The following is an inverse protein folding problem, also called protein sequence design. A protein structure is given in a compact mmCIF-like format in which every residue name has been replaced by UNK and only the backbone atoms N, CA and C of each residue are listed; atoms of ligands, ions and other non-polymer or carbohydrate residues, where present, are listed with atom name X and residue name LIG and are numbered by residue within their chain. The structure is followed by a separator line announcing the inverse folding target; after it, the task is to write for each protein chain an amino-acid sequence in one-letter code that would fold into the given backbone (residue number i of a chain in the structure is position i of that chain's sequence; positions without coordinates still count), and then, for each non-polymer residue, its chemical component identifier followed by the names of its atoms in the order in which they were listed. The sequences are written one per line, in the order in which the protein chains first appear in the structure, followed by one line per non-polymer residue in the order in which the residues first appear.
data_IF_317934762739
#
_entry.id   IF_317934762739
#
_cell.length_a   1.000
_cell.length_b   1.000
_cell.length_c   1.000
_cell.angle_alpha   90.00
_cell.angle_beta   90.00
_cell.angle_gamma   90.00
#
_symmetry.space_group_name_H-M   'P 1'
#
loop_
_entity.id
_entity.type
_entity.pdbx_description
1 polymer ?
#
# COMPACT_ATOMS: atom_id res chain seq x y z
N UNK A 1 15.51 9.34 -1.79
CA UNK A 1 14.48 10.03 -2.86
C UNK A 1 13.07 9.30 -2.44
N UNK A 2 13.18 8.34 -2.01
CA UNK A 2 12.09 7.16 -2.17
C UNK A 2 11.00 7.72 -1.12
N UNK A 3 11.71 8.05 0.25
CA UNK A 3 10.75 9.01 1.13
C UNK A 3 10.20 10.31 1.26
N UNK A 4 10.14 10.87 0.18
CA UNK A 4 9.83 12.16 -0.38
C UNK A 4 8.36 12.52 -0.91
N UNK A 5 8.50 11.18 -1.95
CA UNK A 5 7.07 11.07 -2.44
C UNK A 5 5.80 10.56 -2.00
N UNK A 6 4.53 11.67 -1.30
CA UNK A 6 3.55 10.78 -0.99
C UNK A 6 2.90 9.57 -1.69
N UNK A 7 2.83 9.50 -2.85
CA UNK A 7 2.95 8.47 -3.48
C UNK A 7 3.26 7.25 -3.33
N UNK A 8 4.40 7.24 -3.14
CA UNK A 8 4.72 5.95 -2.30
C UNK A 8 4.12 5.38 -1.24
N UNK A 9 4.05 6.10 -0.19
CA UNK A 9 3.63 5.97 1.25
C UNK A 9 1.95 5.44 0.65
N UNK A 10 1.21 5.96 -0.14
CA UNK A 10 0.04 5.76 -1.09
C UNK A 10 0.18 4.09 -1.41
N UNK A 11 0.91 3.75 -1.88
CA UNK A 11 1.05 2.43 -3.03
C UNK A 11 1.27 1.46 -2.10
N UNK A 12 2.44 1.77 -1.15
CA UNK A 12 2.77 0.98 -0.12
C UNK A 12 1.36 0.64 0.94
N UNK A 13 0.43 1.56 1.56
CA UNK A 13 -0.79 1.34 2.11
C UNK A 13 -1.42 1.03 1.10
N UNK A 14 -1.89 0.72 -0.18
CA UNK A 14 -2.41 0.13 -1.07
C UNK A 14 -2.77 -1.08 -1.10
N UNK A 15 -1.14 -1.45 -1.24
CA UNK A 15 -0.97 -3.47 -1.59
C UNK A 15 -0.77 -4.03 -0.08
N UNK A 16 -0.60 -3.20 1.40
CA UNK A 16 -0.54 -3.97 2.26
C UNK A 16 -1.78 -4.20 2.34
N UNK A 17 -2.94 -3.18 2.17
CA UNK A 17 -4.45 -3.59 2.63
C UNK A 17 -4.92 -4.72 1.73
N UNK A 18 -4.61 -4.46 0.09
CA UNK A 18 -5.20 -5.49 -0.45
C UNK A 18 -4.33 -6.65 -0.71
N UNK A 19 -3.05 -7.39 -0.93
CA UNK A 19 -2.47 -8.23 -0.67
C UNK A 19 -1.82 -8.86 0.55
N UNK A 20 -1.71 -7.89 1.95
CA UNK A 20 -1.73 -8.31 3.16
C UNK A 20 -2.41 -9.94 3.47
N UNK A 21 -1.74 -10.43 3.90
CA UNK A 21 -1.86 -11.90 4.51
C UNK A 21 -2.87 -12.86 3.81
N UNK A 22 -3.19 -12.43 2.29
CA UNK A 22 -2.92 -13.37 1.31
C UNK A 22 -2.15 -14.69 1.40
N UNK A 23 -3.42 -15.85 1.36
CA UNK A 23 -2.62 -17.41 1.13
C UNK A 23 -2.61 -16.98 -0.56
N UNK A 24 -1.45 -17.63 -0.95
CA UNK A 24 -1.30 -17.75 -2.15
C UNK A 24 -0.56 -19.32 -2.33
N UNK A 25 -1.66 -19.84 -3.14
CA UNK A 25 -1.84 -21.54 -4.23
C UNK A 25 -0.96 -21.42 -5.71
N UNK A 26 0.58 -21.71 -5.70
CA UNK A 26 1.01 -21.94 -6.46
C UNK A 26 -0.07 -22.64 -7.83
N UNK A 27 0.31 -22.00 -9.43
CA UNK A 27 -0.03 -23.20 -10.11
C UNK A 27 1.07 -23.33 -10.41
N UNK A 28 0.83 -25.01 -11.76
CA UNK A 28 1.89 -26.15 -11.98
C UNK A 28 3.30 -25.02 -12.78
N UNK A 29 3.28 -24.07 -13.00
CA UNK A 29 4.05 -23.81 -13.54
C UNK A 29 5.32 -23.12 -12.28
N UNK A 30 4.75 -22.81 -11.41
CA UNK A 30 5.36 -22.10 -10.35
C UNK A 30 6.01 -22.79 -9.46
N UNK A 31 5.82 -24.01 -9.60
CA UNK A 31 5.67 -25.61 -8.50
C UNK A 31 7.29 -25.73 -9.00
N UNK A 32 8.30 -26.02 -7.67
CA UNK A 32 9.49 -26.04 -8.00
C UNK A 32 9.46 -27.81 -7.50
N UNK A 33 9.79 -28.60 -8.67
CA UNK A 33 10.23 -29.52 -8.37
C UNK A 33 11.55 -30.18 -8.01
N UNK A 34 11.39 -30.65 -7.14
CA UNK A 34 12.82 -30.97 -6.11
C UNK A 34 13.35 -32.69 -6.13
N UNK A 35 14.06 -33.06 -6.68
CA UNK A 35 14.67 -34.49 -6.84
C UNK A 35 15.18 -34.48 -5.62
N UNK A 36 14.64 -35.85 -4.39
CA UNK A 36 15.28 -36.14 -3.22
C UNK A 36 16.88 -37.06 -3.51
N UNK A 37 18.26 -36.44 -3.07
CA UNK A 37 19.14 -37.05 -3.77
C UNK A 37 19.14 -38.46 -3.07
N UNK A 38 19.44 -39.70 -3.72
CA UNK A 38 19.49 -41.22 -3.60
C UNK A 38 20.19 -41.48 -2.37
N UNK A 39 21.15 -40.92 -1.65
CA UNK A 39 21.96 -41.14 -0.22
C UNK A 39 21.55 -40.60 0.83
N UNK A 40 19.85 -39.90 0.67
CA UNK A 40 18.94 -39.71 1.96
C UNK A 40 17.84 -40.64 1.75
N UNK A 41 18.05 -41.59 3.03
CA UNK A 41 16.99 -42.39 3.03
C UNK A 41 15.79 -42.45 2.16
N UNK A 42 15.78 -43.47 1.42
CA UNK A 42 14.97 -43.58 0.75
C UNK A 42 12.95 -43.74 1.06
N UNK A 43 12.82 -43.57 2.44
CA UNK A 43 11.61 -43.11 3.26
C UNK A 43 11.29 -41.57 3.55
N UNK A 44 12.06 -40.74 3.45
CA UNK A 44 12.13 -39.52 4.10
C UNK A 44 11.16 -39.31 2.61
N UNK A 45 10.42 -38.51 3.72
CA UNK A 45 9.07 -37.79 2.94
C UNK A 45 9.75 -36.39 2.20
N UNK A 46 8.55 -36.08 1.17
CA UNK A 46 9.15 -33.85 0.87
C UNK A 46 8.52 -33.21 2.00
N UNK A 47 8.09 -33.88 2.87
CA UNK A 47 7.44 -32.47 4.30
C UNK A 47 8.74 -32.46 5.50
N UNK A 48 9.07 -33.91 5.41
CA UNK A 48 10.23 -33.59 6.64
C UNK A 48 11.72 -33.64 6.30
N UNK A 49 11.65 -33.34 4.45
CA UNK A 49 12.99 -33.15 4.09
C UNK A 49 13.56 -31.33 3.75
N UNK A 50 12.29 -30.88 3.71
CA UNK A 50 11.52 -29.39 3.86
C UNK A 50 10.88 -28.70 4.57
N UNK A 51 11.06 -29.38 5.59
CA UNK A 51 10.83 -29.01 7.25
C UNK A 51 11.56 -27.85 7.83
N UNK A 52 12.84 -28.03 7.52
CA UNK A 52 13.49 -26.77 7.97
C UNK A 52 13.60 -25.92 6.87
N UNK A 53 13.38 -25.99 5.59
CA UNK A 53 13.69 -24.69 4.68
C UNK A 53 12.12 -24.30 4.96
N UNK A 54 10.96 -24.93 5.14
CA UNK A 54 9.55 -24.02 5.20
C UNK A 54 9.69 -23.36 6.94
N UNK A 55 10.51 -23.66 7.56
CA UNK A 55 10.40 -23.41 8.91
C UNK A 55 11.57 -22.11 8.80
N UNK A 56 12.33 -21.61 7.27
CA UNK A 56 13.58 -20.53 7.24
C UNK A 56 12.77 -19.81 6.12
N UNK A 57 12.49 -19.97 4.87
CA UNK A 57 12.17 -19.43 4.30
C UNK A 57 10.55 -19.17 3.75
N UNK A 58 10.19 -19.87 4.50
CA UNK A 58 8.36 -20.22 4.63
C UNK A 58 8.05 -20.54 3.07
N UNK A 59 7.08 -20.75 2.66
CA UNK A 59 6.45 -21.84 1.20
C UNK A 59 6.12 -22.63 1.86
N UNK A 60 5.30 -23.82 1.34
CA UNK A 60 4.12 -24.29 0.97
C UNK A 60 4.39 -26.44 0.37
N UNK A 61 3.90 -27.25 0.87
CA UNK A 61 4.38 -28.30 0.02
C UNK A 61 2.99 -28.86 -0.55
N UNK A 62 3.03 -29.21 -1.64
CA UNK A 62 1.83 -29.94 -2.32
C UNK A 62 1.93 -31.37 -2.12
N UNK A 63 2.50 -32.06 -2.20
CA UNK A 63 2.79 -33.43 -1.76
C UNK A 63 3.87 -33.88 -1.08
N UNK A 64 3.14 -33.65 0.63
CA UNK A 64 3.54 -33.98 1.40
C UNK A 64 4.17 -35.20 1.66
N UNK A 65 3.79 -36.33 1.84
CA UNK A 65 4.16 -37.94 1.43
C UNK A 65 4.54 -38.37 0.31
N UNK A 66 5.23 -37.59 -0.84
CA UNK A 66 6.26 -37.78 -1.74
C UNK A 66 7.20 -38.57 -1.54
N UNK A 67 7.99 -39.38 -2.23
CA UNK A 67 8.93 -39.86 -1.71
C UNK A 67 9.93 -39.60 -3.33
N UNK A 68 11.55 -39.28 -3.35
CA UNK A 68 12.26 -38.89 -4.61
C UNK A 68 11.99 -37.58 -5.26
N UNK A 69 10.37 -37.17 -5.97
CA UNK A 69 9.57 -36.30 -6.27
C UNK A 69 9.07 -35.07 -5.21
N UNK A 70 9.38 -33.85 -5.21
CA UNK A 70 8.53 -33.27 -4.25
C UNK A 70 8.62 -32.29 -5.28
N UNK A 71 7.12 -31.70 -4.85
CA UNK A 71 6.42 -30.45 -5.53
C UNK A 71 6.44 -29.39 -4.36
N UNK A 72 7.36 -28.28 -4.56
CA UNK A 72 7.50 -27.01 -3.50
C UNK A 72 7.03 -25.78 -4.17
N UNK A 73 6.01 -25.27 -2.89
CA UNK A 73 5.60 -23.74 -3.36
C UNK A 73 6.88 -22.76 -2.63
N UNK A 74 7.48 -21.85 -3.68
CA UNK A 74 8.53 -21.02 -2.89
C UNK A 74 7.95 -19.92 -1.72
N UNK A 75 6.77 -19.56 -2.61
CA UNK A 75 5.67 -18.37 -2.24
C UNK A 75 4.45 -18.77 -1.52
N UNK A 76 3.95 -18.94 -0.22
CA UNK A 76 3.17 -19.61 0.21
C UNK A 76 2.01 -18.35 0.51
N UNK A 77 2.67 -17.45 1.45
CA UNK A 77 1.81 -16.45 1.53
C UNK A 77 2.26 -14.83 1.22
N UNK A 78 1.64 -14.22 0.80
CA UNK A 78 1.62 -12.70 0.22
C UNK A 78 2.43 -12.04 0.95
N UNK A 79 2.89 -12.01 2.47
CA UNK A 79 3.44 -11.36 3.43
C UNK A 79 4.97 -11.42 3.16
N UNK A 80 5.32 -12.72 2.60
CA UNK A 80 6.70 -12.91 2.17
C UNK A 80 7.68 -11.70 1.26
N UNK A 81 6.21 -11.61 0.24
CA UNK A 81 6.84 -10.66 -0.98
C UNK A 81 6.41 -9.15 -0.57
N UNK A 82 5.85 -9.09 0.47
CA UNK A 82 5.41 -7.62 1.31
C UNK A 82 7.02 -7.77 2.28
N UNK A 83 7.24 -8.16 2.80
CA UNK A 83 8.43 -8.24 3.65
C UNK A 83 9.84 -7.95 2.57
N UNK A 84 10.38 -8.53 1.66
CA UNK A 84 11.00 -8.15 0.75
C UNK A 84 11.28 -6.41 0.21
N UNK A 85 9.78 -6.21 -0.21
CA UNK A 85 9.80 -4.68 0.17
C UNK A 85 9.59 -3.54 1.21
N UNK A 86 10.20 -3.99 2.45
CA UNK A 86 10.15 -3.44 3.54
C UNK A 86 9.22 -2.79 3.99
N UNK A 87 7.76 -4.13 3.40
CA UNK A 87 6.35 -3.24 3.76
C UNK A 87 6.33 -4.63 5.08
N UNK A 88 6.31 -4.04 6.21
CA UNK A 88 5.83 -4.72 6.89
C UNK A 88 4.35 -3.97 7.74
N UNK A 89 3.62 -5.49 8.29
CA UNK A 89 2.33 -5.07 8.36
C UNK A 89 2.41 -4.04 9.41
N UNK A 90 3.28 -4.03 10.64
CA UNK A 90 3.10 -2.72 11.27
C UNK A 90 3.38 -1.27 10.60
N UNK A 91 4.31 -1.11 9.37
CA UNK A 91 4.47 0.72 9.25
C UNK A 91 2.93 0.71 8.45
N UNK A 92 2.07 -0.03 8.15
CA UNK A 92 1.29 0.73 7.19
C UNK A 92 0.57 1.52 7.88
N UNK A 93 0.14 1.58 9.74
CA UNK A 93 -0.03 2.99 9.97
C UNK A 93 0.65 4.01 10.25
N UNK A 94 1.57 4.18 9.88
CA UNK A 94 2.78 4.96 9.60
C UNK A 94 2.69 5.62 8.95
N UNK A 95 2.55 4.90 7.43
CA UNK A 95 2.25 5.57 6.49
C UNK A 95 0.99 6.26 5.98
N UNK A 96 0.06 5.56 6.80
CA UNK A 96 -1.63 6.14 6.57
C UNK A 96 -1.20 7.55 7.59
N UNK A 97 -0.86 7.49 8.57
CA UNK A 97 -0.58 8.64 9.50
C UNK A 97 0.51 9.86 8.25
N UNK A 98 1.31 9.63 7.92
CA UNK A 98 1.78 10.59 7.45
C UNK A 98 1.30 10.75 5.66
N UNK A 99 0.48 10.73 5.40
CA UNK A 99 -0.64 10.59 4.03
C UNK A 99 -1.68 11.58 4.68
N UNK A 100 -2.70 11.35 5.96
CA UNK A 100 -3.24 11.99 6.53
C UNK A 100 -3.01 13.30 6.55
N UNK A 101 -1.54 13.65 7.63
CA UNK A 101 -0.68 14.46 7.33
C UNK A 101 -1.23 15.40 6.37
N UNK A 102 -0.24 15.19 5.32
CA UNK A 102 -0.36 15.77 4.05
C UNK A 102 -1.06 16.06 4.06
N UNK A 103 -2.75 15.65 3.58
CA UNK A 103 -3.69 15.91 3.30
C UNK A 103 -4.20 17.29 3.93
N UNK A 104 -4.30 16.72 5.48
CA UNK A 104 -4.31 18.26 6.45
C UNK A 104 -3.58 19.33 6.43
N UNK A 105 -2.45 19.07 6.55
CA UNK A 105 -1.68 20.63 5.93
C UNK A 105 -2.03 20.79 4.35
N UNK A 106 -2.51 20.12 3.65
CA UNK A 106 -2.65 21.10 2.49
C UNK A 106 -4.36 21.76 2.29
N UNK A 107 -4.94 21.15 2.65
CA UNK A 107 -6.64 21.68 3.26
C UNK A 107 -5.96 22.87 3.94
N UNK A 108 -5.14 23.34 5.13
CA UNK A 108 -5.09 23.83 6.04
C UNK A 108 -4.86 25.47 5.50
N UNK A 109 -3.43 25.09 4.85
CA UNK A 109 -2.84 25.94 4.03
C UNK A 109 -4.09 26.95 2.95
N UNK A 110 -4.80 26.16 2.18
CA UNK A 110 -5.64 26.49 1.22
C UNK A 110 -6.75 27.09 1.89
N UNK A 111 -7.29 26.44 2.58
CA UNK A 111 -8.41 27.60 3.74
C UNK A 111 -8.11 28.72 4.13
N UNK A 112 -6.30 28.76 5.05
CA UNK A 112 -5.86 30.14 5.15
C UNK A 112 -5.85 30.94 4.11
N UNK A 113 -5.10 30.79 2.55
CA UNK A 113 -4.93 31.66 2.22
C UNK A 113 -5.88 31.74 1.50
N UNK A 114 -7.61 31.14 1.13
CA UNK A 114 -8.37 31.43 0.79
C UNK A 114 -9.31 32.58 1.41
N UNK A 115 -9.19 32.33 2.71
CA UNK A 115 -9.89 33.08 3.84
C UNK A 115 -9.25 34.64 3.78
N UNK A 116 -7.54 34.77 3.82
CA UNK A 116 -6.95 35.62 3.53
C UNK A 116 -7.54 36.54 2.31
N UNK A 117 -7.37 35.66 1.38
CA UNK A 117 -7.70 36.48 -0.14
C UNK A 117 -9.25 36.71 -0.31
N UNK A 118 -10.49 36.14 0.36
CA UNK A 118 -11.69 36.53 0.58
C UNK A 118 -11.09 38.19 1.74
N UNK A 119 -10.97 38.21 2.64
CA UNK A 119 -10.61 39.23 3.45
C UNK A 119 -10.25 40.42 2.74
N UNK A 120 -8.86 39.95 2.00
CA UNK A 120 -7.79 41.09 1.44
C UNK A 120 -8.43 41.28 -0.21
N UNK A 121 -9.58 40.67 -0.52
CA UNK A 121 -9.92 41.36 -1.93
C UNK A 121 -10.62 42.11 -1.47
N UNK A 122 -10.82 43.33 -1.64
CA UNK A 122 -12.57 44.26 -2.08
C UNK A 122 -13.18 43.63 -2.52
N UNK A 123 -14.50 43.13 -2.38
CA UNK A 123 -15.28 42.80 -2.93
C UNK A 123 -15.90 44.22 -3.27
N UNK A 124 -15.69 44.98 -4.51
CA UNK A 124 -16.73 45.66 -5.22
C UNK A 124 -18.33 45.93 -4.88
N UNK A 125 -18.41 45.55 -3.43
CA UNK A 125 -20.11 45.66 -2.85
C UNK A 125 -20.67 46.60 -3.78
N UNK A 126 -21.36 47.18 -4.40
CA UNK A 126 -22.26 47.79 -4.49
C UNK A 126 -22.11 49.60 -4.73
N UNK A 127 -21.27 49.62 -5.54
CA UNK A 127 -21.13 50.83 -5.88
C UNK A 127 -21.88 51.40 -6.87
N UNK A 128 -22.47 50.49 -8.05
CA UNK A 128 -23.39 50.63 -9.04
C UNK A 128 -24.69 50.75 -8.54
N UNK A 129 -25.12 50.46 -7.25
CA UNK A 129 -26.05 50.27 -6.37
C UNK A 129 -26.34 51.70 -5.95
N UNK A 130 -25.39 52.42 -5.70
CA UNK A 130 -25.39 54.28 -4.94
C UNK A 130 -24.89 55.11 -6.01
N UNK A 131 -24.82 55.11 -6.99
CA UNK A 131 -24.62 55.69 -8.15
C UNK A 131 -25.91 55.43 -8.93
N UNK A 132 -26.69 54.81 -8.95
CA UNK A 132 -28.15 54.98 -9.88
C UNK A 132 -29.12 55.45 -8.77
N UNK A 133 -28.62 55.59 -7.61
CA UNK A 133 -29.53 56.19 -6.91
C UNK A 133 -29.86 57.72 -6.65
N UNK A 134 -28.51 58.42 -6.76
CA UNK A 134 -27.91 60.07 -6.43
C UNK A 134 -28.14 60.52 -7.67
N UNK A 135 -28.48 59.49 -9.00
CA UNK A 135 -29.16 60.23 -10.17
C UNK A 135 -30.46 60.10 -10.33
N UNK A 136 -31.42 59.75 -9.56
CA UNK A 136 -33.10 59.92 -9.37
C UNK A 136 -33.16 61.05 -8.16
N UNK A 137 -32.24 61.41 -7.62
CA UNK A 137 -32.02 62.65 -6.46
C UNK A 137 -32.02 63.80 -6.95
N UNK A 138 -30.78 63.85 -8.20
CA UNK A 138 -30.79 65.23 -9.02
C UNK A 138 -31.50 65.42 -9.56
N UNK A 139 -33.06 64.93 -9.79
CA UNK A 139 -34.13 65.63 -11.08
C UNK A 139 -34.95 65.55 -10.29
N UNK A 140 -35.05 66.23 -9.26
CA UNK A 140 -36.50 66.80 -8.60
C UNK A 140 -35.56 67.76 -8.04
#
# INVERSE_FOLDING_TARGET
MYRLSPLTYFTEGLALAGLGNASIRCSDIELLNISIPRNSSSDVTCAQYLEAHIGLAGGAVLNPEGTGHCQFCPIANADAILAHFGMRSGVAWRNVGIMGAYVVFNINMLATFGIYWLARVPKKLNKETKEDQNCQLGNL
#
